data_IF_891276014562
#
_entry.id   IF_891276014562
#
_cell.length_a   1.000
_cell.length_b   1.000
_cell.length_c   1.000
_cell.angle_alpha   90.00
_cell.angle_beta   90.00
_cell.angle_gamma   90.00
#
_symmetry.space_group_name_H-M   'P 1'
#
loop_
_entity.id
_entity.type
_entity.pdbx_description
1 polymer ?
#
# COMPACT_ATOMS: atom_id res chain seq x y z
N UNK A 1 -7.43 29.91 -27.07
CA UNK A 1 -5.88 29.61 -26.41
C UNK A 1 -5.57 30.66 -25.40
N UNK A 2 -5.56 30.39 -24.10
CA UNK A 2 -4.44 30.48 -23.04
C UNK A 2 -4.52 29.43 -22.17
N UNK A 3 -3.17 28.23 -22.34
CA UNK A 3 -3.12 27.45 -21.53
C UNK A 3 -2.03 28.15 -20.55
N UNK A 4 -2.23 28.32 -19.17
CA UNK A 4 -0.87 28.65 -18.79
C UNK A 4 -1.44 27.73 -17.31
N UNK A 5 -0.94 26.89 -17.53
CA UNK A 5 0.73 26.66 -16.25
C UNK A 5 -0.06 26.64 -14.90
N UNK A 6 -1.08 25.69 -14.05
CA UNK A 6 -0.94 25.64 -12.77
C UNK A 6 -0.52 24.21 -12.42
N UNK A 7 0.49 23.86 -13.37
CA UNK A 7 1.61 22.78 -12.98
C UNK A 7 2.97 23.55 -11.81
N UNK A 8 2.93 22.93 -10.77
CA UNK A 8 4.30 23.46 -10.00
C UNK A 8 3.86 24.12 -8.56
N UNK A 9 3.12 24.31 -8.18
CA UNK A 9 3.14 24.05 -6.59
C UNK A 9 3.70 22.73 -5.75
N UNK A 10 4.58 22.26 -6.33
CA UNK A 10 5.59 21.15 -6.51
C UNK A 10 6.63 22.30 -4.88
N UNK A 11 5.71 22.03 -3.71
CA UNK A 11 6.60 22.52 -3.05
C UNK A 11 7.99 22.24 -2.58
N UNK A 12 8.95 23.38 -2.41
CA UNK A 12 10.39 22.62 -2.47
C UNK A 12 10.53 22.44 -0.77
N UNK A 13 10.00 21.01 -0.53
CA UNK A 13 10.44 20.42 0.81
C UNK A 13 11.78 20.35 0.35
N UNK A 14 12.26 20.81 1.98
CA UNK A 14 13.85 20.41 1.38
C UNK A 14 13.91 19.13 1.94
N UNK A 15 14.82 18.19 1.53
CA UNK A 15 15.50 17.10 1.83
C UNK A 15 15.12 16.81 3.59
N UNK A 16 15.52 18.03 4.60
CA UNK A 16 15.25 17.71 5.79
C UNK A 16 14.04 17.82 6.42
N UNK A 17 13.39 18.11 5.39
CA UNK A 17 11.53 18.30 6.00
C UNK A 17 10.63 17.07 5.33
N UNK A 18 11.11 16.03 4.77
CA UNK A 18 10.87 15.08 4.46
C UNK A 18 11.43 14.09 5.25
N UNK A 19 12.14 13.92 5.63
CA UNK A 19 12.93 13.13 7.01
C UNK A 19 12.26 13.46 8.23
N UNK A 20 12.15 14.49 8.37
CA UNK A 20 11.38 14.72 9.82
C UNK A 20 9.35 14.27 9.83
N UNK A 21 8.96 14.36 8.13
CA UNK A 21 7.52 13.95 7.92
C UNK A 21 7.89 12.35 8.65
N UNK A 22 8.64 11.41 8.32
CA UNK A 22 9.17 10.35 8.54
C UNK A 22 9.27 9.66 10.04
N UNK A 23 9.70 10.48 10.78
CA UNK A 23 9.99 10.41 12.10
C UNK A 23 8.69 10.16 12.86
N UNK A 24 8.48 9.26 14.12
CA UNK A 24 7.75 9.61 15.00
C UNK A 24 7.50 10.47 15.70
N UNK A 25 6.31 10.95 15.96
CA UNK A 25 6.50 12.54 16.52
C UNK A 25 6.22 12.03 18.43
N UNK A 26 6.66 10.72 18.69
CA UNK A 26 7.00 10.68 20.32
C UNK A 26 8.24 10.25 20.44
N UNK A 27 8.96 9.55 19.68
CA UNK A 27 10.28 9.12 19.97
C UNK A 27 11.14 9.93 18.78
N UNK A 28 10.68 10.82 18.04
CA UNK A 28 11.79 11.12 16.83
C UNK A 28 12.75 10.20 16.26
N UNK A 29 12.34 8.92 16.07
CA UNK A 29 13.38 8.19 15.04
C UNK A 29 12.49 7.69 14.08
N UNK A 30 13.45 8.16 12.40
CA UNK A 30 12.68 7.50 11.50
C UNK A 30 11.67 5.52 11.93
N UNK A 31 10.77 5.87 11.13
CA UNK A 31 10.12 4.54 11.63
C UNK A 31 8.70 4.45 10.83
N UNK A 32 8.48 2.91 10.53
CA UNK A 32 6.87 3.17 10.45
C UNK A 32 5.88 3.12 11.02
N UNK A 33 4.96 3.92 10.75
CA UNK A 33 3.74 4.64 11.69
C UNK A 33 2.47 3.98 11.44
N UNK A 34 1.92 3.60 12.79
CA UNK A 34 0.31 3.66 12.99
C UNK A 34 -0.28 4.54 13.41
N UNK A 35 -1.47 4.44 12.49
CA UNK A 35 -2.69 5.00 12.54
C UNK A 35 -3.67 4.79 13.80
N UNK A 36 -4.09 5.29 14.72
CA UNK A 36 -4.92 5.16 15.85
C UNK A 36 -6.59 5.20 14.91
N UNK A 37 -7.32 3.63 14.98
CA UNK A 37 -8.71 4.03 14.53
C UNK A 37 -9.52 5.22 14.92
N UNK A 38 -9.60 5.61 15.84
CA UNK A 38 -10.28 6.66 16.47
C UNK A 38 -10.12 7.53 16.77
N UNK A 39 -8.72 8.09 15.98
CA UNK A 39 -8.56 9.72 16.34
C UNK A 39 -7.76 9.82 15.20
N UNK A 40 -6.93 9.12 14.54
CA UNK A 40 -5.79 8.82 13.51
C UNK A 40 -4.80 10.28 13.33
N UNK A 41 -4.35 9.28 14.46
CA UNK A 41 -3.18 10.18 14.72
C UNK A 41 -1.96 9.11 14.81
N UNK A 42 -0.48 9.23 14.18
CA UNK A 42 -0.04 8.29 13.50
C UNK A 42 1.17 8.61 14.73
N UNK A 43 1.22 7.18 15.06
CA UNK A 43 2.77 7.22 16.08
C UNK A 43 3.34 5.38 15.42
N UNK A 44 4.99 5.16 16.46
CA UNK A 44 5.60 4.37 15.78
C UNK A 44 5.06 2.85 17.15
N UNK A 45 4.94 1.86 16.38
CA UNK A 45 4.07 0.83 17.04
C UNK A 45 4.77 0.66 18.36
N UNK A 46 6.32 0.95 18.98
CA UNK A 46 7.16 0.85 19.91
C UNK A 46 6.22 1.81 20.79
N UNK A 47 6.20 3.06 20.08
CA UNK A 47 5.79 4.14 21.26
C UNK A 47 3.75 3.90 21.53
N UNK A 48 3.40 2.96 20.80
CA UNK A 48 1.83 2.80 21.13
C UNK A 48 1.74 1.92 22.46
N UNK A 49 2.75 0.38 22.38
CA UNK A 49 2.49 -0.75 23.21
C UNK A 49 3.20 0.28 24.43
N UNK A 50 4.22 0.76 24.21
CA UNK A 50 4.89 1.94 26.07
C UNK A 50 3.50 2.38 26.60
N UNK A 51 2.70 3.29 25.70
CA UNK A 51 2.04 3.90 25.86
C UNK A 51 0.64 3.63 26.56
N UNK A 52 0.19 2.11 25.59
CA UNK A 52 -1.30 1.09 26.02
C UNK A 52 -0.88 0.86 27.07
N UNK A 53 0.30 0.54 27.91
CA UNK A 53 0.31 -0.01 29.25
C UNK A 53 -0.10 0.79 30.51
N UNK A 54 0.32 2.01 30.25
CA UNK A 54 0.38 3.41 30.86
C UNK A 54 -1.19 3.69 30.90
N UNK A 55 -1.92 4.10 29.68
CA UNK A 55 -3.12 4.41 29.33
C UNK A 55 -3.63 3.79 27.60
N UNK A 56 -5.01 3.39 28.47
CA UNK A 56 -6.18 3.73 27.06
C UNK A 56 -6.69 4.63 26.47
N UNK A 57 -5.55 5.53 26.09
CA UNK A 57 -6.04 6.86 25.45
C UNK A 57 -5.16 7.21 24.48
N UNK A 58 -5.14 8.12 23.10
CA UNK A 58 -4.30 8.46 22.52
C UNK A 58 -3.34 9.70 23.04
N UNK A 59 -1.73 9.16 23.12
CA UNK A 59 -0.67 9.94 23.36
C UNK A 59 -1.00 11.33 22.87
N UNK A 60 -1.68 11.51 21.92
CA UNK A 60 -1.66 12.64 21.15
C UNK A 60 -2.63 13.91 21.59
N UNK A 61 -3.89 13.28 21.53
CA UNK A 61 -5.22 14.04 21.53
C UNK A 61 -6.41 13.52 22.89
N UNK A 62 -5.10 12.44 23.94
CA UNK A 62 -6.32 11.90 24.97
C UNK A 62 -7.93 10.91 24.58
N UNK A 63 -7.74 10.86 23.60
CA UNK A 63 -9.21 9.94 23.00
C UNK A 63 -9.10 8.59 23.42
N UNK A 64 -10.17 8.27 23.56
CA UNK A 64 -10.48 6.56 24.56
C UNK A 64 -9.66 5.81 23.36
N UNK A 65 -9.03 4.56 23.51
CA UNK A 65 -8.80 3.87 22.89
C UNK A 65 -8.85 2.38 23.69
N UNK A 66 -10.06 2.63 24.64
CA UNK A 66 -10.55 1.45 25.13
C UNK A 66 -10.86 0.50 24.10
N UNK A 67 -10.61 -0.97 24.30
CA UNK A 67 -11.08 -1.84 22.47
C UNK A 67 -10.35 -1.87 21.74
N UNK A 68 -9.16 -1.01 21.94
CA UNK A 68 -7.90 -0.88 20.69
C UNK A 68 -6.88 -2.03 20.84
N UNK A 69 -6.80 -2.87 19.87
CA UNK A 69 -6.03 -3.65 19.84
C UNK A 69 -4.97 -4.11 18.96
N UNK A 70 -3.50 -4.19 18.54
CA UNK A 70 -2.69 -4.15 17.68
C UNK A 70 -3.13 -4.62 16.16
N UNK A 71 -4.28 -5.41 16.58
CA UNK A 71 -4.86 -6.12 14.85
C UNK A 71 -5.61 -4.43 14.33
N UNK A 72 -6.20 -4.10 15.33
CA UNK A 72 -7.28 -2.69 14.60
C UNK A 72 -6.27 -1.60 14.18
N UNK A 73 -4.93 -1.39 14.47
CA UNK A 73 -4.35 -0.31 14.10
C UNK A 73 -3.84 -0.80 12.38
N UNK A 74 -3.46 0.96 11.59
CA UNK A 74 -3.58 0.50 10.40
C UNK A 74 -1.82 1.11 10.16
N UNK A 75 -1.41 0.39 9.34
CA UNK A 75 -0.46 1.02 8.93
C UNK A 75 -0.13 1.98 7.72
N UNK A 76 0.61 3.42 8.43
CA UNK A 76 0.43 4.69 7.69
C UNK A 76 1.58 4.38 6.48
N UNK A 77 0.96 4.12 4.86
CA UNK A 77 1.68 4.15 4.19
C UNK A 77 2.69 5.87 3.58
N UNK A 78 4.00 5.84 3.75
CA UNK A 78 4.90 6.22 3.28
C UNK A 78 5.08 6.93 1.46
N UNK A 79 5.12 8.08 1.15
CA UNK A 79 5.23 8.89 -0.32
C UNK A 79 6.18 7.37 -1.26
N UNK A 80 6.87 6.86 -0.66
CA UNK A 80 7.54 5.87 -0.90
C UNK A 80 6.77 4.31 -1.17
N UNK A 81 6.13 4.20 -0.56
CA UNK A 81 5.61 2.65 -0.62
C UNK A 81 4.10 2.91 -1.96
N UNK A 82 3.63 3.93 -2.06
CA UNK A 82 2.82 4.32 -3.18
C UNK A 82 3.77 3.66 -4.59
N UNK A 83 2.77 2.95 -5.61
CA UNK A 83 3.39 2.50 -6.70
C UNK A 83 2.57 3.44 -7.41
N UNK A 84 3.60 3.57 -8.65
CA UNK A 84 2.64 5.16 -9.73
C UNK A 84 1.81 4.25 -10.47
N UNK A 85 0.58 4.43 -11.33
CA UNK A 85 -0.37 4.08 -11.85
C UNK A 85 0.40 3.22 -13.18
N UNK A 86 1.50 3.61 -13.74
CA UNK A 86 2.09 3.13 -15.18
C UNK A 86 2.75 1.92 -14.73
N UNK A 87 3.45 1.60 -13.83
CA UNK A 87 3.95 0.46 -13.15
C UNK A 87 3.24 -0.30 -12.83
N UNK A 88 1.87 -0.03 -12.18
CA UNK A 88 0.75 -0.82 -11.55
C UNK A 88 -0.08 -1.50 -12.88
N UNK A 89 0.07 -1.03 -13.93
CA UNK A 89 -0.71 -1.00 -15.25
C UNK A 89 0.39 -2.13 -16.37
N UNK A 90 1.38 -2.17 -15.83
CA UNK A 90 2.43 -2.62 -16.21
C UNK A 90 2.13 -3.95 -16.37
N UNK A 91 2.45 -4.13 -14.67
CA UNK A 91 2.58 -5.20 -14.10
C UNK A 91 1.35 -6.14 -14.25
N UNK A 92 0.35 -5.68 -14.08
CA UNK A 92 -1.29 -6.55 -14.18
C UNK A 92 -1.14 -7.01 -15.66
N UNK A 93 -0.91 -6.02 -16.83
CA UNK A 93 -0.64 -6.75 -18.05
C UNK A 93 0.19 -7.70 -18.29
N UNK A 94 1.67 -8.11 -17.35
CA UNK A 94 2.61 -9.03 -17.64
C UNK A 94 1.62 -9.99 -16.79
N UNK A 95 1.27 -10.02 -15.74
CA UNK A 95 0.57 -11.05 -15.09
C UNK A 95 -0.52 -11.50 -15.91
N UNK A 96 -1.15 -10.76 -16.18
CA UNK A 96 -2.73 -11.46 -17.37
C UNK A 96 -2.22 -12.10 -18.71
N UNK A 97 -0.67 -11.66 -19.11
CA UNK A 97 -0.53 -12.83 -20.16
C UNK A 97 -0.16 -13.81 -19.80
N UNK A 98 1.00 -14.08 -18.22
CA UNK A 98 1.78 -14.98 -18.06
C UNK A 98 0.16 -15.67 -17.98
N UNK A 99 -0.47 -15.54 -17.13
CA UNK A 99 -1.81 -16.33 -16.93
C UNK A 99 -2.47 -17.14 -17.78
N UNK A 100 -2.59 -16.03 -18.94
CA UNK A 100 -3.18 -16.57 -20.52
C UNK A 100 -2.24 -17.74 -21.28
N UNK A 101 -1.11 -17.55 -20.78
CA UNK A 101 0.02 -18.32 -21.51
C UNK A 101 0.27 -19.33 -20.66
N UNK A 102 -0.17 -19.58 -18.99
CA UNK A 102 -0.16 -20.23 -18.29
C UNK A 102 -1.58 -21.71 -18.65
N UNK A 103 -2.65 -21.33 -19.31
CA UNK A 103 -3.75 -21.78 -19.43
C UNK A 103 -3.48 -23.44 -20.47
N UNK A 104 -3.91 -24.42 -19.63
CA UNK A 104 -4.42 -25.62 -20.39
C UNK A 104 -4.45 -25.49 -21.91
N UNK A 105 -3.80 -25.98 -23.04
CA UNK A 105 -4.30 -25.50 -24.89
C UNK A 105 -5.33 -27.08 -24.43
N UNK A 106 -6.55 -26.27 -24.68
CA UNK A 106 -7.86 -26.91 -25.09
C UNK A 106 -7.06 -27.30 -26.91
N UNK A 107 -6.92 -28.37 -26.55
CA UNK A 107 -6.92 -29.32 -27.69
C UNK A 107 -8.14 -29.65 -28.49
N UNK A 108 -9.09 -29.24 -29.71
CA UNK A 108 -10.48 -29.32 -29.78
C UNK A 108 -10.43 -31.18 -30.19
N UNK A 109 -11.12 -31.67 -29.79
CA UNK A 109 -11.15 -33.46 -30.12
C UNK A 109 -11.55 -33.73 -31.06
N UNK A 110 -12.12 -32.28 -32.09
CA UNK A 110 -11.94 -33.08 -33.53
C UNK A 110 -10.60 -32.90 -34.10
N UNK A 111 -9.87 -32.41 -33.89
CA UNK A 111 -8.33 -33.09 -34.19
C UNK A 111 -7.74 -34.53 -34.04
N UNK A 112 -8.27 -35.42 -32.99
CA UNK A 112 -8.56 -36.43 -32.71
C UNK A 112 -9.19 -37.27 -33.60
N UNK A 113 -10.31 -37.02 -33.79
CA UNK A 113 -11.32 -37.68 -34.94
C UNK A 113 -10.27 -37.64 -36.43
N UNK A 114 -10.30 -36.66 -36.47
CA UNK A 114 -9.45 -36.58 -37.84
C UNK A 114 -8.36 -37.21 -38.58
N UNK A 115 -7.71 -37.41 -37.28
CA UNK A 115 -6.00 -38.31 -37.14
C UNK A 115 -6.76 -39.96 -37.27
N UNK A 116 -7.71 -40.33 -36.89
CA UNK A 116 -8.64 -41.96 -37.11
C UNK A 116 -9.09 -42.02 -38.42
N UNK A 117 -9.81 -40.63 -38.64
CA UNK A 117 -10.31 -41.42 -40.12
C UNK A 117 -9.22 -41.23 -40.63
N UNK A 118 -7.96 -40.85 -41.27
CA UNK A 118 -7.26 -40.97 -42.46
C UNK A 118 -6.06 -42.03 -42.19
N UNK A 119 -6.71 -43.10 -40.90
CA UNK A 119 -5.99 -44.44 -40.93
C UNK A 119 -6.95 -45.76 -40.74
N UNK A 120 -8.06 -45.40 -41.72
CA UNK A 120 -9.00 -46.62 -41.68
C UNK A 120 -8.93 -46.28 -43.26
#
# INVERSE_FOLDING_TARGET
>A
MVVRHRLEEKRKHSDADLEREDECGICLEPCTKMVLPNCCHAICINCYHDWSIRSESCPCCRGSLKRVNSGDLWVLTCSGDVVDQVTVSREDMFRFYLYITSLPKDIPDALFLLYYEYLI
#
